data_IF_778548399103
#
_entry.id   IF_778548399103
#
_cell.length_a   1.000
_cell.length_b   1.000
_cell.length_c   1.000
_cell.angle_alpha   90.00
_cell.angle_beta   90.00
_cell.angle_gamma   90.00
#
_symmetry.space_group_name_H-M   'P 1'
#
loop_
_entity.id
_entity.type
_entity.pdbx_description
1 polymer ?
#
# COMPACT_ATOMS: atom_id res chain seq x y z
N UNK A 1 1.07 -0.23 -12.52
CA UNK A 1 1.67 0.78 -12.86
C UNK A 1 2.74 1.31 -14.37
N UNK A 2 2.51 2.04 -15.07
CA UNK A 2 3.76 2.26 -16.25
C UNK A 2 4.57 3.13 -15.87
N UNK A 3 4.63 4.10 -14.58
CA UNK A 3 5.64 4.69 -14.30
C UNK A 3 5.88 4.82 -12.52
N UNK A 4 7.17 5.13 -12.20
CA UNK A 4 7.17 4.90 -10.92
C UNK A 4 6.85 6.10 -9.78
N UNK A 5 6.00 6.05 -9.08
CA UNK A 5 5.72 7.11 -8.22
C UNK A 5 6.96 7.70 -7.55
N UNK A 6 7.65 6.90 -7.28
CA UNK A 6 8.78 6.83 -6.04
C UNK A 6 9.42 8.57 -6.27
N UNK A 7 10.15 9.27 -5.52
CA UNK A 7 11.04 10.23 -5.58
C UNK A 7 12.40 9.85 -6.49
N UNK A 8 12.99 10.24 -7.24
CA UNK A 8 13.78 9.78 -8.27
C UNK A 8 15.28 9.48 -7.15
N UNK A 9 15.63 10.60 -6.38
CA UNK A 9 16.55 10.13 -4.68
C UNK A 9 16.55 8.63 -4.54
N UNK A 10 15.27 8.35 -4.22
CA UNK A 10 14.49 6.72 -3.39
C UNK A 10 14.51 5.82 -4.82
N UNK A 11 14.63 6.22 -6.00
CA UNK A 11 14.44 5.49 -6.76
C UNK A 11 16.17 4.83 -7.40
N UNK A 12 17.22 5.97 -7.49
CA UNK A 12 18.42 5.78 -7.00
C UNK A 12 19.08 5.01 -6.03
N UNK A 13 18.77 5.50 -4.75
CA UNK A 13 19.58 5.28 -3.48
C UNK A 13 19.27 3.77 -3.35
N UNK A 14 17.77 3.30 -3.64
CA UNK A 14 17.12 2.19 -3.02
C UNK A 14 17.04 1.11 -4.29
N UNK A 15 17.41 0.86 -5.35
CA UNK A 15 16.89 0.26 -6.35
C UNK A 15 18.35 0.01 -7.30
N UNK A 16 18.61 1.47 -7.68
CA UNK A 16 19.84 1.48 -9.08
C UNK A 16 21.33 0.85 -8.36
N UNK A 17 21.20 1.73 -6.80
CA UNK A 17 22.43 1.74 -6.39
C UNK A 17 22.67 -0.38 -5.80
N UNK A 18 21.69 -0.59 -5.57
CA UNK A 18 21.50 -1.73 -5.14
C UNK A 18 21.06 -3.32 -6.23
N UNK A 19 21.11 -2.27 -7.24
CA UNK A 19 20.78 -3.26 -8.46
C UNK A 19 19.67 -4.13 -8.50
N UNK A 20 18.55 -3.73 -7.42
CA UNK A 20 17.41 -4.38 -7.33
C UNK A 20 16.42 -3.74 -8.82
N UNK A 21 15.82 -4.75 -9.35
CA UNK A 21 15.45 -4.72 -10.68
C UNK A 21 13.48 -4.20 -10.46
N UNK A 22 13.48 -3.15 -10.79
CA UNK A 22 12.12 -2.57 -11.25
C UNK A 22 11.33 -3.42 -11.86
N UNK A 23 10.32 -3.82 -12.27
CA UNK A 23 9.38 -4.38 -12.76
C UNK A 23 7.77 -3.64 -12.75
N UNK A 24 7.97 -2.66 -13.87
CA UNK A 24 6.72 -1.87 -14.26
C UNK A 24 5.28 -2.20 -15.24
N UNK A 25 4.56 -2.00 -14.28
CA UNK A 25 3.00 -2.58 -15.14
C UNK A 25 3.29 -3.78 -15.39
N UNK A 26 3.37 -4.40 -14.01
CA UNK A 26 3.47 -5.70 -13.59
C UNK A 26 2.67 -6.34 -11.94
N UNK A 27 1.91 -7.16 -12.26
CA UNK A 27 1.28 -7.47 -10.42
C UNK A 27 1.49 -9.03 -10.29
N UNK A 28 1.34 -9.44 -9.16
CA UNK A 28 1.42 -9.91 -8.79
C UNK A 28 0.13 -11.47 -8.70
N UNK A 29 -0.17 -12.38 -9.50
CA UNK A 29 -1.02 -13.77 -9.99
C UNK A 29 -1.19 -14.49 -8.81
N UNK A 30 -0.21 -15.08 -8.42
CA UNK A 30 -0.30 -16.78 -7.75
C UNK A 30 1.05 -15.74 -6.66
N UNK A 31 0.71 -17.03 -5.81
CA UNK A 31 2.10 -17.41 -4.91
C UNK A 31 2.12 -18.69 -4.64
N UNK A 32 3.33 -19.08 -4.56
CA UNK A 32 3.19 -20.79 -4.22
C UNK A 32 3.74 -20.88 -3.08
N UNK A 33 3.56 -22.03 -2.15
CA UNK A 33 3.91 -22.38 -1.10
C UNK A 33 2.88 -23.03 -0.73
N UNK A 34 3.22 -23.58 0.55
CA UNK A 34 1.99 -24.29 1.79
C UNK A 34 2.44 -23.77 3.38
N UNK A 35 3.43 -23.71 3.56
CA UNK A 35 3.51 -23.27 5.36
C UNK A 35 4.45 -22.20 4.97
N UNK A 36 5.40 -21.57 3.97
CA UNK A 36 5.76 -20.91 3.54
C UNK A 36 5.94 -20.38 2.16
N UNK A 37 6.24 -19.17 1.48
CA UNK A 37 6.75 -18.91 0.31
C UNK A 37 7.87 -19.38 -0.38
N UNK A 38 7.49 -20.05 -1.52
CA UNK A 38 8.39 -20.57 -2.23
C UNK A 38 8.85 -20.00 -3.11
N UNK A 39 7.80 -19.17 -4.10
CA UNK A 39 7.73 -18.71 -5.20
C UNK A 39 6.58 -17.78 -5.19
N UNK A 40 7.02 -16.74 -6.31
CA UNK A 40 5.48 -15.71 -7.02
C UNK A 40 5.32 -15.61 -8.40
N UNK A 41 3.69 -16.11 -8.55
CA UNK A 41 4.08 -15.60 -10.19
C UNK A 41 3.83 -14.14 -9.93
N UNK A 42 4.42 -13.39 -11.14
CA UNK A 42 4.82 -12.07 -11.98
C UNK A 42 4.07 -11.89 -13.15
N UNK A 43 2.63 -10.65 -12.95
CA UNK A 43 2.60 -11.48 -14.89
C UNK A 43 2.51 -9.52 -15.31
N UNK A 44 2.78 -9.30 -16.71
CA UNK A 44 2.51 -8.10 -17.29
C UNK A 44 0.88 -7.42 -16.86
N UNK A 45 0.64 -6.56 -16.44
CA UNK A 45 -1.21 -6.10 -16.89
C UNK A 45 -1.01 -4.90 -18.11
N UNK A 46 -2.48 -4.97 -18.68
CA UNK A 46 -2.51 -4.11 -19.38
C UNK A 46 -3.00 -2.58 -19.05
N UNK A 47 -3.35 -1.36 -19.53
CA UNK A 47 -3.45 -0.26 -19.41
C UNK A 47 -5.12 -0.36 -17.84
N UNK A 48 -5.89 -1.06 -17.91
CA UNK A 48 -6.76 -1.14 -17.72
C UNK A 48 -6.32 -2.46 -15.97
N UNK A 49 -5.02 -2.18 -15.69
CA UNK A 49 -4.68 -3.33 -14.68
C UNK A 49 -4.67 -5.21 -15.06
N UNK A 50 -5.70 -5.69 -16.29
CA UNK A 50 -5.83 -6.59 -16.06
C UNK A 50 -4.15 -7.47 -16.29
N UNK A 51 -4.12 -8.55 -16.08
CA UNK A 51 -3.07 -9.52 -16.15
C UNK A 51 -3.00 -9.62 -17.69
N UNK A 52 -2.15 -9.61 -18.51
CA UNK A 52 -1.87 -10.04 -20.27
C UNK A 52 -1.29 -11.37 -19.91
N UNK A 53 -2.59 -12.35 -21.09
CA UNK A 53 -1.73 -13.95 -20.72
C UNK A 53 -0.68 -13.98 -21.78
N UNK A 54 0.03 -15.25 -20.84
CA UNK A 54 1.40 -15.42 -21.58
C UNK A 54 2.60 -14.41 -21.05
N UNK A 55 1.96 -13.58 -20.23
CA UNK A 55 3.51 -12.72 -19.76
C UNK A 55 3.97 -13.29 -18.29
N UNK A 56 3.45 -13.92 -18.08
CA UNK A 56 3.87 -14.84 -16.74
C UNK A 56 4.77 -15.30 -15.94
N UNK A 57 5.72 -15.02 -15.23
CA UNK A 57 7.35 -14.78 -15.00
C UNK A 57 7.06 -15.61 -13.33
N UNK A 58 7.13 -16.69 -13.42
CA UNK A 58 7.72 -17.05 -11.85
C UNK A 58 8.92 -17.11 -11.08
N UNK A 59 9.08 -15.95 -9.91
CA UNK A 59 10.17 -16.12 -9.20
C UNK A 59 10.36 -16.81 -8.02
N UNK A 60 11.68 -17.34 -7.80
CA UNK A 60 11.58 -18.29 -6.82
C UNK A 60 11.92 -17.00 -5.74
N UNK A 61 11.62 -17.12 -4.56
CA UNK A 61 11.25 -16.30 -3.59
C UNK A 61 10.81 -16.69 -2.37
N UNK A 62 11.72 -16.49 -0.73
CA UNK A 62 11.37 -17.15 0.50
C UNK A 62 10.60 -16.31 1.21
N UNK A 63 10.33 -14.82 0.82
CA UNK A 63 10.07 -13.80 1.28
C UNK A 63 9.00 -12.68 0.74
N UNK A 64 8.11 -12.46 0.66
CA UNK A 64 7.45 -11.77 -0.03
C UNK A 64 6.64 -10.53 0.70
N UNK A 65 7.33 -9.07 0.09
CA UNK A 65 6.80 -8.05 1.12
C UNK A 65 6.09 -7.01 0.09
N UNK A 66 4.75 -7.01 0.66
CA UNK A 66 3.57 -6.54 0.16
C UNK A 66 3.43 -4.56 0.47
N UNK A 67 3.36 -4.03 -0.63
CA UNK A 67 3.46 -2.57 0.02
C UNK A 67 2.36 -1.79 -0.91
N UNK A 68 1.26 -1.81 -0.91
CA UNK A 68 -0.15 -1.91 -1.59
C UNK A 68 -0.81 -0.43 -1.56
N UNK A 69 -0.17 0.44 -0.64
CA UNK A 69 -0.76 1.36 0.04
C UNK A 69 -1.03 1.64 1.52
N UNK A 70 -1.11 2.68 2.18
CA UNK A 70 -0.91 2.78 3.35
C UNK A 70 -3.00 2.98 3.60
N UNK A 71 -2.86 2.13 4.56
CA UNK A 71 -4.63 2.45 5.26
C UNK A 71 -4.66 3.21 6.66
N UNK A 72 -5.23 4.05 7.50
CA UNK A 72 -5.50 4.48 8.18
C UNK A 72 -5.49 3.53 9.51
N UNK A 73 -4.41 3.71 10.39
CA UNK A 73 -4.61 2.41 11.97
C UNK A 73 -5.43 2.99 12.89
N UNK A 74 -6.59 2.40 12.93
CA UNK A 74 -7.36 3.07 14.09
C UNK A 74 -8.34 1.75 14.70
N UNK A 75 -7.06 0.75 14.98
CA UNK A 75 -7.22 -0.45 16.15
C UNK A 75 -8.11 0.19 17.31
N UNK A 76 -7.09 0.77 18.01
CA UNK A 76 -7.20 1.54 18.89
C UNK A 76 -8.35 2.58 19.62
N UNK A 77 -8.47 3.78 18.59
CA UNK A 77 -9.60 4.34 18.21
C UNK A 77 -10.73 3.90 17.78
N UNK A 78 -11.06 2.52 17.51
CA UNK A 78 -12.38 1.94 17.16
C UNK A 78 -12.63 0.85 19.01
N UNK A 79 -11.61 0.76 19.78
CA UNK A 79 -11.43 -0.27 21.06
C UNK A 79 -12.19 0.93 21.99
N UNK A 80 -11.98 2.47 21.56
CA UNK A 80 -12.35 3.75 22.47
C UNK A 80 -13.44 3.76 22.15
N UNK A 81 -14.87 3.35 21.09
CA UNK A 81 -15.36 3.80 20.63
C UNK A 81 -15.38 5.05 19.88
N UNK A 82 -14.64 5.33 18.77
CA UNK A 82 -14.92 6.49 18.04
C UNK A 82 -15.52 5.95 16.64
N UNK A 83 -15.76 6.72 16.17
CA UNK A 83 -16.59 6.20 15.07
C UNK A 83 -15.76 6.35 13.72
N UNK A 84 -15.30 5.36 12.69
CA UNK A 84 -15.24 4.93 11.70
C UNK A 84 -15.55 5.62 10.48
N UNK A 85 -15.14 6.44 9.40
CA UNK A 85 -15.85 6.53 8.04
C UNK A 85 -15.14 5.61 7.37
N UNK A 86 -15.83 4.71 6.66
CA UNK A 86 -15.97 3.76 5.63
C UNK A 86 -15.15 4.00 4.46
N UNK A 87 -15.42 5.20 4.01
CA UNK A 87 -14.22 5.45 2.77
C UNK A 87 -13.16 5.89 3.21
N UNK A 88 -12.77 6.82 4.11
CA UNK A 88 -11.58 7.25 4.25
C UNK A 88 -10.38 6.09 5.12
N UNK A 89 -11.44 4.79 6.11
CA UNK A 89 -11.13 4.01 7.08
C UNK A 89 -10.36 5.01 8.00
N UNK A 90 -10.63 6.62 8.33
CA UNK A 90 -9.99 7.10 9.23
C UNK A 90 -10.96 7.38 10.22
N UNK A 91 -10.93 8.10 11.83
CA UNK A 91 -11.92 8.71 12.44
C UNK A 91 -12.79 9.97 11.41
N UNK A 92 -14.31 9.47 11.74
CA UNK A 92 -14.58 10.60 11.15
C UNK A 92 -14.94 11.95 12.46
N UNK A 93 -14.41 12.93 11.84
CA UNK A 93 -13.74 14.37 12.87
C UNK A 93 -15.02 15.58 12.19
N UNK A 94 -15.06 16.37 13.19
CA UNK A 94 -15.63 17.98 12.63
C UNK A 94 -14.17 18.35 12.50
N UNK A 95 -14.60 19.72 11.59
CA UNK A 95 -13.49 21.01 11.10
C UNK A 95 -12.67 21.76 12.28
N UNK A 96 -12.91 20.98 13.72
CA UNK A 96 -11.96 20.96 14.80
C UNK A 96 -11.03 19.91 14.82
N UNK A 97 -11.09 18.50 14.38
CA UNK A 97 -10.48 17.43 14.30
C UNK A 97 -11.21 16.92 15.46
N UNK A 98 -12.10 17.12 16.03
CA UNK A 98 -12.78 16.15 17.12
C UNK A 98 -13.84 14.85 16.60
N UNK A 99 -13.42 13.97 17.29
CA UNK A 99 -14.39 12.79 17.24
C UNK A 99 -15.43 13.20 17.84
N UNK A 100 -16.43 11.98 17.23
CA UNK A 100 -17.53 11.82 18.37
C UNK A 100 -17.49 11.54 19.73
N UNK A 101 -16.52 11.18 20.10
CA UNK A 101 -15.99 11.27 21.72
C UNK A 101 -15.77 12.72 21.92
N UNK A 102 -16.64 13.16 22.82
CA UNK A 102 -15.80 14.61 23.75
C UNK A 102 -14.44 14.73 24.01
N UNK A 103 -13.56 15.35 23.65
CA UNK A 103 -12.03 15.75 23.87
C UNK A 103 -11.74 14.67 23.98
N UNK A 104 -11.91 13.93 22.67
CA UNK A 104 -11.20 13.22 21.67
C UNK A 104 -10.75 13.61 20.53
N UNK A 105 -9.60 14.10 20.06
CA UNK A 105 -8.94 14.52 18.77
C UNK A 105 -8.55 13.55 18.23
N UNK A 106 -8.38 14.09 16.77
CA UNK A 106 -7.64 12.86 15.44
C UNK A 106 -7.33 14.01 14.49
N UNK A 107 -5.87 13.40 13.66
CA UNK A 107 -5.17 14.43 13.09
C UNK A 107 -4.16 13.51 12.60
N UNK A 108 -3.74 13.46 11.04
CA UNK A 108 -2.32 12.97 10.44
C UNK A 108 -2.88 11.81 9.84
N UNK A 109 -1.90 10.88 9.77
CA UNK A 109 -2.31 9.45 8.99
C UNK A 109 -3.26 8.66 9.52
N UNK A 110 -3.50 8.85 10.41
CA UNK A 110 -4.85 8.29 11.54
C UNK A 110 -6.06 8.72 10.85
N UNK A 111 -6.23 9.71 10.10
CA UNK A 111 -7.16 10.56 9.81
C UNK A 111 -7.71 10.04 8.39
N UNK A 112 -6.37 10.38 7.59
CA UNK A 112 -6.50 9.91 6.01
C UNK A 112 -5.05 10.21 5.93
N UNK A 113 -4.72 9.34 4.86
CA UNK A 113 -3.48 9.03 4.43
C UNK A 113 -3.00 10.23 2.97
N UNK A 114 -2.15 10.98 3.28
CA UNK A 114 -1.51 11.80 2.11
C UNK A 114 -0.54 11.06 1.00
N UNK A 115 -0.42 11.31 0.29
CA UNK A 115 1.20 11.35 -0.63
C UNK A 115 1.96 11.92 -0.16
N UNK A 116 1.94 13.80 0.14
CA UNK A 116 2.79 14.05 0.74
C UNK A 116 2.86 14.61 1.80
N UNK A 117 3.67 15.11 2.62
CA UNK A 117 3.03 15.27 4.13
C UNK A 117 2.58 17.19 4.44
N UNK A 118 2.89 17.76 2.98
CA UNK A 118 2.68 19.50 3.10
C UNK A 118 1.14 19.35 2.35
N UNK A 119 0.15 18.33 2.20
CA UNK A 119 -1.08 18.59 1.28
C UNK A 119 -2.64 18.26 2.16
#
# INVERSE_FOLDING_TARGET
MPYSNGLTRNIVQCLDDYDIPLKLSHTITFIHGKDQVEAVDITQVDEHLKPIPGTTETVPCDTLLLSVGLIPENEISRGAGVEIDRRTSGPSISELCETNLLGVFAAGNVVHVHDLVDR
#
